data_IF_188720988731
#
_entry.id   IF_188720988731
#
_cell.length_a   1.000
_cell.length_b   1.000
_cell.length_c   1.000
_cell.angle_alpha   90.00
_cell.angle_beta   90.00
_cell.angle_gamma   90.00
#
_symmetry.space_group_name_H-M   'P 1'
#
loop_
_entity.id
_entity.type
_entity.pdbx_description
1 polymer ?
#
# COMPACT_ATOMS: atom_id res chain seq x y z
N UNK A 1 -22.76 24.59 6.70
CA UNK A 1 -23.94 24.30 7.72
C UNK A 1 -24.39 22.97 7.17
N UNK A 2 -23.87 21.98 8.36
CA UNK A 2 -23.98 21.07 8.25
C UNK A 2 -24.92 19.87 9.76
N UNK A 3 -26.38 19.91 9.19
CA UNK A 3 -26.77 19.19 10.54
C UNK A 3 -26.45 18.73 10.93
N UNK A 4 -26.17 18.19 12.10
CA UNK A 4 -26.10 16.80 13.20
C UNK A 4 -27.59 16.55 13.85
N UNK A 5 -27.76 15.28 13.49
CA UNK A 5 -29.50 14.80 13.53
C UNK A 5 -28.61 13.65 14.87
N UNK A 6 -28.77 13.44 16.27
CA UNK A 6 -28.66 12.61 17.42
C UNK A 6 -30.60 12.54 17.56
N UNK A 7 -30.31 11.11 17.93
CA UNK A 7 -31.56 10.42 18.04
C UNK A 7 -31.13 9.76 19.26
N UNK A 8 -32.23 9.59 20.05
CA UNK A 8 -31.85 8.68 21.50
C UNK A 8 -33.14 8.08 21.82
N UNK A 9 -32.78 6.88 21.92
CA UNK A 9 -33.67 5.67 22.01
C UNK A 9 -33.18 4.96 22.83
N UNK A 10 -34.45 4.87 23.70
CA UNK A 10 -33.95 4.36 25.43
C UNK A 10 -34.06 2.64 25.15
N UNK A 11 -33.11 2.11 26.00
CA UNK A 11 -33.44 0.85 26.13
C UNK A 11 -34.29 0.20 27.06
N UNK A 12 -34.74 -1.30 27.42
CA UNK A 12 -34.73 -2.25 28.53
C UNK A 12 -34.27 -3.43 27.74
N UNK A 13 -33.78 -4.46 28.86
CA UNK A 13 -32.76 -5.39 28.40
C UNK A 13 -33.18 -6.56 28.42
N UNK A 14 -33.42 -7.27 27.25
CA UNK A 14 -33.23 -8.88 27.26
C UNK A 14 -31.69 -9.54 27.07
N UNK A 15 -31.47 -10.18 28.02
CA UNK A 15 -30.11 -10.85 28.07
C UNK A 15 -30.07 -11.64 26.52
N UNK A 16 -29.13 -11.68 25.93
CA UNK A 16 -28.59 -12.20 24.90
C UNK A 16 -27.27 -12.16 24.38
N UNK A 17 -26.69 -13.21 25.04
CA UNK A 17 -25.34 -13.57 24.38
C UNK A 17 -24.50 -12.78 23.42
N UNK A 18 -23.54 -11.51 23.65
CA UNK A 18 -22.96 -10.90 22.53
C UNK A 18 -22.54 -11.83 21.95
N UNK A 19 -22.40 -12.12 20.14
CA UNK A 19 -21.00 -12.39 19.16
C UNK A 19 -20.30 -11.78 19.40
N UNK A 20 -19.15 -12.13 19.72
CA UNK A 20 -17.87 -11.36 19.50
C UNK A 20 -17.95 -11.18 18.37
N UNK A 21 -17.89 -9.76 17.89
CA UNK A 21 -17.53 -9.07 16.69
C UNK A 21 -16.58 -9.41 15.93
N UNK A 22 -16.36 -10.21 15.61
CA UNK A 22 -15.20 -10.15 14.32
C UNK A 22 -15.41 -8.55 13.99
N UNK A 23 -14.35 -8.08 14.24
CA UNK A 23 -14.32 -6.98 13.37
C UNK A 23 -14.10 -6.62 12.00
N UNK A 24 -14.38 -6.10 11.29
CA UNK A 24 -13.51 -6.05 9.35
C UNK A 24 -12.49 -6.31 10.02
N UNK A 25 -12.13 -7.19 9.14
CA UNK A 25 -10.51 -7.81 9.20
C UNK A 25 -10.19 -6.76 8.04
N UNK A 26 -9.26 -6.16 8.46
CA UNK A 26 -8.45 -4.90 7.84
C UNK A 26 -7.76 -5.98 7.19
N UNK A 27 -7.97 -6.07 5.71
CA UNK A 27 -7.43 -6.38 4.71
C UNK A 27 -7.21 -5.26 4.13
N UNK A 28 -5.34 -4.88 4.15
CA UNK A 28 -4.88 -3.17 3.61
C UNK A 28 -5.20 -3.72 2.29
N UNK A 29 -5.50 -2.55 1.88
CA UNK A 29 -5.58 -2.50 0.25
C UNK A 29 -4.52 -2.70 -0.10
N UNK A 30 -4.84 -3.71 -1.51
CA UNK A 30 -3.96 -4.45 -2.58
C UNK A 30 -3.45 -3.05 -3.08
N UNK A 31 -1.81 -3.39 -3.63
CA UNK A 31 -1.59 -2.21 -4.72
C UNK A 31 -2.30 -2.06 -5.48
N UNK A 32 -2.81 -1.31 -6.94
CA UNK A 32 -3.58 -1.99 -7.93
C UNK A 32 -3.51 -1.19 -8.65
N UNK A 33 -3.48 -1.90 -10.26
CA UNK A 33 -2.84 -1.57 -11.38
C UNK A 33 -3.79 -1.84 -12.35
N UNK A 34 -4.39 -0.61 -13.38
CA UNK A 34 -5.70 -0.50 -13.98
C UNK A 34 -4.53 0.00 -15.51
N UNK A 35 -4.78 -0.02 -16.30
CA UNK A 35 -4.66 0.20 -17.79
C UNK A 35 -5.69 0.24 -18.50
N UNK A 36 -5.74 1.82 -18.58
CA UNK A 36 -7.02 2.43 -19.09
C UNK A 36 -6.56 3.92 -20.27
N UNK A 37 -7.18 4.03 -21.45
CA UNK A 37 -6.65 5.39 -22.21
C UNK A 37 -5.62 5.22 -22.31
N UNK A 38 -4.27 4.09 -22.70
CA UNK A 38 -2.95 4.55 -22.49
C UNK A 38 -2.32 5.15 -21.49
N UNK A 39 -3.17 5.20 -20.02
CA UNK A 39 -2.87 5.45 -19.06
C UNK A 39 -2.58 4.23 -18.21
N UNK A 40 -1.71 4.07 -17.25
CA UNK A 40 -1.63 3.46 -15.90
C UNK A 40 -1.99 3.96 -14.80
N UNK A 41 -3.09 3.61 -14.47
CA UNK A 41 -3.38 4.21 -12.91
C UNK A 41 -3.13 2.85 -11.64
N UNK A 42 -2.09 3.69 -11.17
CA UNK A 42 -1.34 3.18 -9.90
C UNK A 42 -2.12 3.30 -8.18
N UNK A 43 -3.02 2.32 -7.87
CA UNK A 43 -3.61 2.63 -6.72
C UNK A 43 -2.76 2.16 -5.54
N UNK A 44 -2.15 3.31 -4.90
CA UNK A 44 -1.68 2.85 -3.74
C UNK A 44 -2.14 3.18 -2.00
N UNK A 45 -2.00 1.76 -1.32
CA UNK A 45 -2.72 2.16 -0.13
C UNK A 45 -1.94 3.26 0.80
N UNK A 46 -2.36 4.74 1.77
CA UNK A 46 -2.17 5.43 2.16
C UNK A 46 -2.24 5.24 3.73
N UNK A 47 -3.10 4.24 4.05
CA UNK A 47 -3.67 3.99 5.47
C UNK A 47 -2.18 3.53 6.27
N UNK A 48 -2.58 4.83 7.13
CA UNK A 48 -1.03 4.27 8.54
C UNK A 48 -0.02 5.43 7.92
N UNK A 49 -0.14 6.33 6.75
CA UNK A 49 0.94 7.31 6.39
C UNK A 49 0.57 8.61 6.45
N UNK A 50 1.72 9.73 7.56
CA UNK A 50 0.95 11.04 6.85
C UNK A 50 1.03 11.55 5.61
N UNK A 51 0.77 12.61 5.76
CA UNK A 51 0.15 13.67 4.13
C UNK A 51 2.21 13.77 4.08
N UNK A 52 2.54 13.78 4.67
CA UNK A 52 4.08 14.05 4.75
C UNK A 52 5.04 12.69 3.63
N UNK A 53 4.13 11.94 4.56
CA UNK A 53 5.14 10.59 3.89
C UNK A 53 4.78 10.20 2.87
N UNK A 54 3.20 10.32 2.48
CA UNK A 54 2.63 10.15 1.17
C UNK A 54 2.88 10.93 0.02
N UNK A 55 3.72 12.72 0.80
CA UNK A 55 4.27 13.42 -0.63
C UNK A 55 5.61 13.06 -0.47
N UNK A 56 6.37 12.04 0.49
CA UNK A 56 7.79 12.00 0.08
C UNK A 56 7.70 10.49 -0.84
N UNK A 57 7.13 9.72 -0.51
CA UNK A 57 6.68 8.51 -1.32
C UNK A 57 6.38 8.95 -3.00
N UNK A 58 5.52 9.57 -2.93
CA UNK A 58 5.26 10.20 -4.44
C UNK A 58 6.85 10.80 -5.04
N UNK A 59 7.27 11.63 -4.37
CA UNK A 59 8.35 12.15 -4.77
C UNK A 59 9.21 11.53 -5.28
N UNK A 60 9.53 10.69 -5.00
CA UNK A 60 10.32 9.13 -5.17
C UNK A 60 10.12 8.04 -6.15
N UNK A 61 8.86 8.43 -6.16
CA UNK A 61 8.32 7.97 -7.73
C UNK A 61 8.30 8.65 -9.09
N UNK A 62 8.85 9.75 -8.76
CA UNK A 62 9.47 10.64 -9.83
C UNK A 62 10.13 9.97 -10.82
N UNK A 63 10.42 8.89 -11.13
CA UNK A 63 11.47 7.86 -11.83
C UNK A 63 11.92 9.15 -12.82
N UNK A 64 11.44 9.42 -14.02
CA UNK A 64 12.02 10.58 -14.46
C UNK A 64 12.62 11.59 -14.18
N UNK A 65 12.22 12.29 -13.38
CA UNK A 65 13.23 13.34 -12.38
C UNK A 65 14.89 12.58 -11.99
N UNK A 66 14.07 11.34 -10.91
CA UNK A 66 15.35 11.03 -10.67
C UNK A 66 16.73 10.11 -11.43
N UNK A 67 15.75 9.78 -13.13
CA UNK A 67 16.85 9.05 -14.11
C UNK A 67 17.53 10.19 -14.27
N UNK A 68 16.75 11.18 -15.25
CA UNK A 68 17.41 12.63 -15.43
C UNK A 68 19.16 13.00 -14.63
N UNK A 69 18.48 13.02 -13.41
CA UNK A 69 19.74 13.34 -12.48
C UNK A 69 20.74 12.35 -12.17
N UNK A 70 20.46 10.94 -12.42
CA UNK A 70 21.30 10.33 -12.63
C UNK A 70 22.54 9.41 -13.57
N UNK A 71 22.09 10.32 -14.50
CA UNK A 71 23.16 10.70 -15.46
C UNK A 71 23.42 9.16 -16.24
N UNK A 72 22.36 8.13 -15.74
CA UNK A 72 22.72 6.55 -15.66
C UNK A 72 22.28 6.65 -17.83
N UNK A 73 22.87 5.67 -18.40
CA UNK A 73 22.50 5.32 -19.76
C UNK A 73 21.05 4.49 -19.46
N UNK A 74 20.71 3.75 -20.32
CA UNK A 74 19.16 2.78 -20.05
C UNK A 74 19.75 1.56 -19.80
N UNK A 75 20.80 1.12 -20.49
CA UNK A 75 21.71 -0.16 -20.20
C UNK A 75 22.19 -0.22 -18.35
N UNK A 76 23.06 0.76 -17.99
CA UNK A 76 23.48 0.76 -16.83
C UNK A 76 22.34 0.95 -15.92
N UNK A 77 20.63 1.43 -16.19
CA UNK A 77 19.91 1.91 -15.35
C UNK A 77 19.44 0.34 -14.91
N UNK A 78 18.81 -0.31 -16.16
CA UNK A 78 18.60 -1.64 -16.13
C UNK A 78 19.61 -2.76 -15.39
N UNK A 79 20.79 -2.85 -15.91
CA UNK A 79 21.99 -3.31 -14.84
C UNK A 79 21.52 -3.30 -13.19
N UNK A 80 21.90 -2.00 -13.16
CA UNK A 80 21.26 -1.52 -11.51
C UNK A 80 20.21 -2.05 -10.93
N UNK A 81 19.09 -1.93 -11.57
CA UNK A 81 17.76 -2.43 -11.32
C UNK A 81 17.88 -4.12 -10.76
N UNK A 82 18.17 -5.06 -11.72
CA UNK A 82 18.92 -6.52 -11.75
C UNK A 82 19.78 -6.68 -10.58
N UNK A 83 20.45 -5.83 -10.16
CA UNK A 83 21.33 -6.29 -8.77
C UNK A 83 20.79 -5.95 -8.03
N UNK A 84 20.14 -4.70 -7.86
CA UNK A 84 19.23 -4.40 -6.88
C UNK A 84 18.13 -5.51 -6.15
N UNK A 85 17.39 -5.68 -7.29
CA UNK A 85 15.76 -6.97 -7.24
C UNK A 85 16.38 -8.20 -6.61
N UNK A 86 18.04 -8.81 -7.35
CA UNK A 86 18.60 -9.92 -6.79
C UNK A 86 18.92 -9.62 -5.31
N UNK A 87 19.96 -8.99 -4.96
CA UNK A 87 20.17 -8.61 -3.89
C UNK A 87 18.96 -8.64 -2.80
N UNK A 88 18.19 -7.89 -3.16
CA UNK A 88 17.16 -7.85 -1.83
C UNK A 88 15.81 -9.43 -2.34
N UNK A 89 16.28 -10.22 -3.12
CA UNK A 89 15.99 -11.61 -3.24
C UNK A 89 16.35 -12.28 -2.52
N UNK A 90 17.83 -12.42 -2.41
CA UNK A 90 18.73 -13.69 -1.53
C UNK A 90 18.63 -13.37 -0.35
N UNK A 91 18.38 -12.16 0.28
CA UNK A 91 18.29 -11.35 1.45
C UNK A 91 16.73 -11.94 1.89
N UNK A 92 15.66 -11.99 1.40
CA UNK A 92 14.19 -12.03 1.95
C UNK A 92 13.77 -13.75 1.20
N UNK A 93 14.77 -14.20 0.78
CA UNK A 93 14.36 -15.47 -0.13
C UNK A 93 13.08 -16.07 1.09
N UNK A 94 13.75 -16.64 2.03
CA UNK A 94 13.19 -17.45 3.48
C UNK A 94 12.49 -16.93 3.78
N UNK A 95 11.90 -15.79 3.60
CA UNK A 95 10.28 -15.07 4.00
C UNK A 95 9.34 -15.65 2.94
N UNK A 96 9.69 -15.97 1.88
CA UNK A 96 8.65 -16.33 0.87
C UNK A 96 8.70 -17.88 0.28
N UNK A 97 9.79 -18.34 0.58
CA UNK A 97 10.06 -19.66 0.38
C UNK A 97 10.08 -20.96 1.28
N UNK A 98 8.84 -21.76 1.57
CA UNK A 98 9.06 -22.28 2.91
C UNK A 98 10.03 -23.43 3.07
N UNK A 99 10.68 -23.86 4.25
CA UNK A 99 11.56 -24.45 4.95
C UNK A 99 10.99 -25.75 4.09
N UNK A 100 11.76 -26.57 3.39
CA UNK A 100 11.05 -27.52 2.84
C UNK A 100 12.25 -28.76 3.94
N UNK A 101 11.63 -29.19 4.65
CA UNK A 101 11.82 -29.95 6.08
C UNK A 101 12.87 -31.52 5.19
#
# INVERSE_FOLDING_TARGET
MIEKHVSTGTEKPCSRALPVAVGPVYRPPMIAVKAEHDRLHVTIPTAGMTPEEVNDFVSRLRVESVVRRSRLTPDAAWKLSEDIKSGWWQENERRFTPEVL
#
